data_IF_983042903650
#
_entry.id   IF_983042903650
#
_cell.length_a   1.000
_cell.length_b   1.000
_cell.length_c   1.000
_cell.angle_alpha   90.00
_cell.angle_beta   90.00
_cell.angle_gamma   90.00
#
_symmetry.space_group_name_H-M   'P 1'
#
loop_
_entity.id
_entity.type
_entity.pdbx_description
1 polymer ?
#
# COMPACT_ATOMS: atom_id res chain seq x y z
N UNK A 1 -8.86 -2.87 63.42
CA UNK A 1 -8.46 -3.43 62.23
C UNK A 1 -9.65 -3.95 61.42
N UNK A 2 -9.57 -2.89 60.59
CA UNK A 2 -10.19 -2.64 59.37
C UNK A 2 -9.84 -1.59 58.42
N UNK A 3 -9.15 -2.15 57.71
CA UNK A 3 -9.25 -1.09 56.17
C UNK A 3 -8.04 -1.43 55.02
N UNK A 4 -8.89 -2.50 54.52
CA UNK A 4 -8.05 -2.69 52.82
C UNK A 4 -9.06 -3.03 52.08
N UNK A 5 -10.06 -2.60 51.70
CA UNK A 5 -11.19 -2.54 50.46
C UNK A 5 -11.76 -1.65 50.40
N UNK A 6 -11.19 -1.11 49.81
CA UNK A 6 -11.49 0.38 48.72
C UNK A 6 -10.32 0.88 48.06
N UNK A 7 -9.77 -0.38 47.03
CA UNK A 7 -8.04 0.01 45.90
C UNK A 7 -8.57 -0.50 44.76
N UNK A 8 -9.34 -1.36 44.36
CA UNK A 8 -9.97 -2.26 43.62
C UNK A 8 -10.81 -1.89 42.43
N UNK A 9 -11.79 -1.05 43.26
CA UNK A 9 -12.88 -0.24 42.24
C UNK A 9 -12.84 0.80 40.98
N UNK A 10 -11.43 1.11 41.42
CA UNK A 10 -11.47 2.46 40.82
C UNK A 10 -10.30 2.27 39.19
N UNK A 11 -10.04 1.57 38.81
CA UNK A 11 -9.15 0.98 37.64
C UNK A 11 -9.56 0.27 37.01
N UNK A 12 -11.24 0.07 36.48
CA UNK A 12 -12.07 -0.89 35.90
C UNK A 12 -12.77 0.09 34.87
N UNK A 13 -12.96 0.83 34.85
CA UNK A 13 -13.58 2.62 34.10
C UNK A 13 -12.91 3.35 33.00
N UNK A 14 -11.70 2.71 32.74
CA UNK A 14 -10.75 3.32 31.17
C UNK A 14 -10.73 3.08 30.47
N UNK A 15 -11.08 1.65 30.05
CA UNK A 15 -10.90 0.97 28.86
C UNK A 15 -12.41 0.69 28.32
N UNK A 16 -13.56 2.02 28.36
CA UNK A 16 -15.15 2.22 28.01
C UNK A 16 -15.50 2.37 26.55
N UNK A 17 -14.36 3.37 26.31
CA UNK A 17 -14.86 4.15 25.38
C UNK A 17 -13.82 4.87 24.24
N UNK A 18 -13.59 4.50 23.59
CA UNK A 18 -12.34 3.80 22.13
C UNK A 18 -13.26 2.97 21.47
N UNK A 19 -14.83 2.97 21.51
CA UNK A 19 -15.18 1.81 20.82
C UNK A 19 -16.56 3.04 19.52
N UNK A 20 -16.31 3.80 19.34
CA UNK A 20 -17.81 4.87 18.97
C UNK A 20 -17.09 5.59 17.52
N UNK A 21 -15.90 5.34 17.07
CA UNK A 21 -15.13 5.10 15.71
C UNK A 21 -14.99 4.34 14.78
N UNK A 22 -16.21 3.50 14.83
CA UNK A 22 -16.55 2.46 13.91
C UNK A 22 -17.09 3.03 12.76
N UNK A 23 -16.59 4.09 12.15
CA UNK A 23 -17.10 4.30 10.63
C UNK A 23 -16.28 2.98 9.79
N UNK A 24 -17.27 2.12 9.52
CA UNK A 24 -16.84 1.15 8.28
C UNK A 24 -15.64 1.26 8.03
N UNK A 25 -14.55 0.61 8.28
CA UNK A 25 -13.74 -0.10 7.91
C UNK A 25 -14.34 -2.28 7.52
N UNK A 26 -15.04 -2.19 6.05
CA UNK A 26 -15.03 -3.48 5.41
C UNK A 26 -14.01 -4.37 5.51
N UNK A 27 -14.25 -4.92 6.20
CA UNK A 27 -13.01 -6.07 6.95
C UNK A 27 -12.62 -7.14 5.04
N UNK A 28 -11.88 -6.29 4.45
CA UNK A 28 -11.43 -6.93 3.10
C UNK A 28 -10.97 -7.97 3.77
N UNK A 29 -11.54 -9.00 3.85
CA UNK A 29 -9.99 -10.22 4.26
C UNK A 29 -8.85 -10.10 3.94
N UNK A 30 -8.37 -10.37 4.90
CA UNK A 30 -6.66 -10.06 4.87
C UNK A 30 -6.22 -11.30 3.66
N UNK A 31 -5.50 -10.70 2.70
CA UNK A 31 -5.17 -11.60 1.57
C UNK A 31 -3.95 -12.22 2.46
N UNK A 32 -3.88 -13.59 2.81
CA UNK A 32 -2.84 -13.78 3.15
C UNK A 32 -1.83 -14.40 1.50
N UNK A 33 -1.02 -13.46 2.31
CA UNK A 33 0.54 -13.67 0.94
C UNK A 33 1.29 -14.93 1.91
N UNK A 34 1.58 -15.53 0.53
CA UNK A 34 2.70 -16.67 1.07
C UNK A 34 4.12 -15.94 1.85
N UNK A 35 4.99 -16.46 3.06
CA UNK A 35 6.33 -16.20 3.00
C UNK A 35 6.73 -15.42 2.34
N UNK A 36 7.02 -16.36 1.35
CA UNK A 36 8.07 -16.01 0.16
C UNK A 36 7.38 -14.58 -0.68
N UNK A 37 6.07 -14.50 -0.53
CA UNK A 37 5.58 -13.36 -1.18
C UNK A 37 5.98 -12.01 -0.49
N UNK A 38 5.68 -11.98 0.96
CA UNK A 38 6.11 -11.34 1.49
C UNK A 38 7.91 -10.51 1.49
N UNK A 39 8.51 -12.00 1.53
CA UNK A 39 10.22 -11.16 1.24
C UNK A 39 9.94 -11.23 0.41
N UNK A 40 9.51 -11.19 -0.82
CA UNK A 40 9.72 -10.37 -2.35
C UNK A 40 9.21 -8.97 -2.14
N UNK A 41 8.27 -8.76 -1.59
CA UNK A 41 7.78 -7.29 -1.51
C UNK A 41 8.31 -6.66 -0.03
N UNK A 42 8.62 -7.00 0.23
CA UNK A 42 9.96 -6.20 1.04
C UNK A 42 10.97 -5.82 0.29
N UNK A 43 11.85 -6.63 -0.25
CA UNK A 43 12.69 -6.22 -1.43
C UNK A 43 12.62 -5.46 -2.30
N UNK A 44 10.87 -5.68 -3.18
CA UNK A 44 10.08 -4.44 -4.05
C UNK A 44 10.44 -2.99 -3.03
N UNK A 45 9.97 -3.02 -1.97
CA UNK A 45 9.44 -1.78 -1.18
C UNK A 45 10.51 -1.36 -1.12
N UNK A 46 12.08 -2.29 -0.61
CA UNK A 46 13.40 -1.63 -0.67
C UNK A 46 14.44 -0.44 -1.61
N UNK A 47 13.60 -1.57 -2.71
CA UNK A 47 14.05 -0.87 -3.92
C UNK A 47 13.29 0.30 -4.78
N UNK A 48 11.75 0.28 -4.21
CA UNK A 48 11.45 1.67 -4.55
C UNK A 48 11.76 2.56 -3.90
N UNK A 49 11.72 2.46 -2.61
CA UNK A 49 12.37 3.22 -1.54
C UNK A 49 13.76 4.35 -2.23
N UNK A 50 14.85 2.96 -2.84
CA UNK A 50 16.16 3.73 -3.32
C UNK A 50 15.82 4.36 -4.44
N UNK A 51 15.02 4.06 -5.82
CA UNK A 51 14.83 4.73 -7.00
C UNK A 51 13.90 5.97 -6.19
N UNK A 52 12.94 5.75 -5.55
CA UNK A 52 12.67 7.15 -5.51
C UNK A 52 13.56 8.48 -4.51
N UNK A 53 14.83 7.62 -4.13
CA UNK A 53 15.63 8.94 -3.85
C UNK A 53 17.04 9.20 -4.78
N UNK A 54 17.08 8.23 -5.53
CA UNK A 54 17.71 8.21 -6.97
C UNK A 54 17.05 9.39 -7.97
N UNK A 55 15.65 9.16 -8.01
CA UNK A 55 14.91 10.17 -8.14
C UNK A 55 14.17 11.19 -8.26
N UNK A 56 14.80 11.76 -7.06
CA UNK A 56 14.48 13.18 -6.67
C UNK A 56 13.09 13.47 -5.64
N UNK A 57 12.54 12.18 -5.40
CA UNK A 57 11.04 11.94 -4.73
C UNK A 57 10.10 12.78 -5.72
N UNK A 58 10.11 11.78 -7.47
CA UNK A 58 9.03 11.93 -8.08
C UNK A 58 7.98 11.04 -8.38
N UNK A 59 8.49 10.00 -7.52
CA UNK A 59 7.52 9.04 -7.72
C UNK A 59 7.30 8.00 -6.22
N UNK A 60 6.14 8.13 -5.76
CA UNK A 60 5.89 7.18 -4.81
C UNK A 60 4.87 5.71 -4.43
N UNK A 61 5.23 4.98 -3.66
CA UNK A 61 4.40 3.73 -4.53
C UNK A 61 4.33 3.30 -2.62
N UNK A 62 2.75 2.63 -3.05
CA UNK A 62 2.52 1.82 -1.94
C UNK A 62 1.78 0.78 -2.53
N UNK A 63 1.92 -0.36 -0.96
CA UNK A 63 1.49 -1.40 -1.66
C UNK A 63 0.07 -1.73 -0.59
N UNK A 64 -0.85 -1.83 -0.94
CA UNK A 64 -1.94 -1.86 -0.68
C UNK A 64 -2.94 -3.39 -0.55
N UNK A 65 -2.87 -4.17 0.30
CA UNK A 65 -3.38 -5.68 -0.18
C UNK A 65 -2.65 -6.25 -1.52
N UNK A 66 -3.27 -6.57 -2.60
CA UNK A 66 -3.14 -7.34 -3.98
C UNK A 66 -2.34 -5.63 -4.52
N UNK A 67 -2.40 -4.27 -4.63
CA UNK A 67 -2.33 -3.47 -5.32
C UNK A 67 -1.57 -2.83 -5.38
N UNK A 68 -0.41 -2.63 -6.40
CA UNK A 68 0.84 -1.47 -6.52
C UNK A 68 -0.33 -0.01 -6.77
N UNK A 69 0.33 0.50 -6.00
CA UNK A 69 -0.36 2.41 -6.23
C UNK A 69 0.85 2.86 -6.05
N UNK A 70 0.33 3.24 -7.59
CA UNK A 70 2.07 4.50 -7.43
C UNK A 70 1.46 6.34 -7.57
N UNK A 71 2.10 7.07 -7.30
CA UNK A 71 1.92 8.16 -6.87
C UNK A 71 3.03 9.27 -7.53
N UNK A 72 2.77 9.66 -8.76
CA UNK A 72 3.68 10.26 -9.53
C UNK A 72 3.07 11.72 -8.97
N UNK A 73 4.57 12.39 -8.12
CA UNK A 73 4.61 13.80 -7.46
C UNK A 73 4.76 14.93 -8.72
N UNK A 74 5.87 14.28 -9.55
CA UNK A 74 6.43 15.45 -10.36
C UNK A 74 5.41 14.63 -12.05
N UNK A 75 4.29 14.97 -12.67
CA UNK A 75 3.90 14.61 -13.89
C UNK A 75 5.07 14.93 -15.04
N UNK A 76 5.42 14.60 -15.80
CA UNK A 76 6.17 14.84 -16.77
C UNK A 76 4.79 14.81 -17.96
N UNK A 77 4.23 16.01 -18.52
CA UNK A 77 2.70 16.36 -19.30
C UNK A 77 3.17 15.51 -20.75
N UNK A 78 4.27 14.84 -20.90
CA UNK A 78 4.20 13.58 -22.12
C UNK A 78 3.85 12.38 -21.75
N UNK A 79 4.36 11.92 -20.23
CA UNK A 79 3.30 10.89 -19.46
C UNK A 79 2.04 10.75 -19.77
N UNK A 80 1.60 12.38 -19.58
CA UNK A 80 -0.58 11.87 -19.48
C UNK A 80 -0.95 11.62 -20.75
N UNK A 81 -0.27 11.60 -21.96
CA UNK A 81 -0.37 11.65 -23.74
C UNK A 81 -1.46 10.01 -23.47
N UNK A 82 -0.73 9.30 -22.99
CA UNK A 82 -1.03 7.98 -23.09
C UNK A 82 -1.40 7.67 -21.70
N UNK A 83 -2.72 8.01 -21.27
CA UNK A 83 -3.08 7.63 -19.72
C UNK A 83 -3.17 5.73 -19.50
N UNK A 84 -3.54 5.08 -20.42
CA UNK A 84 -3.96 3.39 -21.08
C UNK A 84 -2.58 2.65 -20.35
N UNK A 85 -1.58 3.53 -20.61
CA UNK A 85 0.21 2.51 -20.44
C UNK A 85 0.35 3.38 -19.67
N UNK A 86 0.67 4.58 -18.39
CA UNK A 86 1.11 4.95 -17.95
C UNK A 86 1.19 3.38 -16.63
N UNK A 87 0.54 2.86 -15.91
CA UNK A 87 0.44 1.67 -15.29
C UNK A 87 1.18 0.15 -15.57
N UNK A 88 1.37 0.26 -16.87
CA UNK A 88 2.31 -0.48 -17.90
C UNK A 88 3.24 -0.63 -17.27
N UNK A 89 4.37 0.72 -17.48
CA UNK A 89 5.54 1.65 -16.81
C UNK A 89 6.09 1.48 -15.97
N UNK A 90 5.27 0.82 -15.05
CA UNK A 90 5.21 0.24 -13.62
C UNK A 90 5.40 -1.28 -12.98
N UNK A 91 5.15 -1.49 -14.46
CA UNK A 91 5.35 -3.02 -13.94
C UNK A 91 6.28 -3.96 -13.58
N UNK A 92 6.60 -4.87 -12.22
CA UNK A 92 7.44 -5.25 -12.09
C UNK A 92 8.20 -6.08 -12.76
N UNK A 93 7.73 -6.84 -13.55
CA UNK A 93 8.76 -7.44 -14.37
C UNK A 93 9.51 -6.15 -15.44
N UNK A 94 9.38 -5.03 -15.83
CA UNK A 94 9.68 -4.03 -16.16
C UNK A 94 11.05 -3.18 -14.94
N UNK A 95 10.45 -3.00 -14.22
CA UNK A 95 10.67 -2.34 -12.92
C UNK A 95 11.92 -2.83 -12.20
N UNK A 96 11.61 -4.03 -11.60
CA UNK A 96 11.84 -4.56 -10.61
C UNK A 96 12.72 -6.02 -10.95
N UNK A 97 13.67 -5.76 -12.00
CA UNK A 97 14.41 -7.21 -12.22
C UNK A 97 13.82 -8.15 -12.71
N UNK A 98 12.76 -8.20 -13.63
CA UNK A 98 12.02 -9.35 -14.15
C UNK A 98 10.67 -10.26 -13.24
N UNK A 99 11.06 -9.13 -12.17
CA UNK A 99 9.90 -9.95 -11.04
C UNK A 99 8.76 -10.21 -11.83
N UNK A 100 7.60 -11.07 -10.78
CA UNK A 100 6.58 -11.94 -11.43
C UNK A 100 5.36 -10.70 -10.49
N UNK A 101 4.26 -10.67 -10.88
CA UNK A 101 3.05 -9.95 -10.36
C UNK A 101 2.64 -11.40 -9.12
N UNK A 102 2.53 -12.45 -9.82
CA UNK A 102 1.87 -13.71 -9.11
C UNK A 102 3.57 -13.86 -7.66
N UNK A 103 4.43 -13.75 -8.13
CA UNK A 103 5.73 -13.95 -7.13
C UNK A 103 5.39 -12.78 -6.01
N UNK A 104 5.42 -11.07 -6.61
CA UNK A 104 4.50 -10.18 -5.41
C UNK A 104 3.63 -10.48 -4.67
N UNK A 105 2.15 -11.45 -5.00
CA UNK A 105 1.08 -11.43 -4.99
C UNK A 105 0.57 -10.04 -4.97
N UNK A 106 0.91 -9.60 -6.63
CA UNK A 106 0.31 -8.45 -6.89
C UNK A 106 -0.64 -8.76 -7.95
N UNK A 107 -2.12 -8.18 -7.56
CA UNK A 107 -3.20 -8.79 -8.85
C UNK A 107 -3.64 -7.12 -9.79
N UNK A 108 -3.18 -5.87 -9.30
CA UNK A 108 -3.13 -4.78 -10.06
C UNK A 108 -2.27 -4.08 -9.71
N UNK A 109 -2.07 -3.07 -10.70
CA UNK A 109 -1.36 -1.84 -10.58
C UNK A 109 -1.99 -0.69 -10.65
N UNK A 110 -2.01 0.93 -10.22
CA UNK A 110 -2.83 1.81 -10.04
C UNK A 110 -2.13 2.79 -10.28
N UNK A 111 -2.18 3.93 -11.15
CA UNK A 111 -1.38 5.42 -11.04
C UNK A 111 -2.59 6.42 -10.70
N UNK A 112 -2.26 7.02 -9.65
CA UNK A 112 -3.01 8.22 -8.99
C UNK A 112 -2.54 9.04 -9.28
N UNK A 113 -3.15 10.36 -9.47
CA UNK A 113 -2.89 11.76 -9.23
C UNK A 113 -2.29 12.32 -7.80
N UNK A 114 -1.36 12.62 -7.46
CA UNK A 114 -1.16 13.06 -6.21
C UNK A 114 -2.00 13.89 -5.49
N UNK A 115 -2.47 15.09 -6.47
CA UNK A 115 -3.07 16.38 -5.98
C UNK A 115 -4.80 16.12 -5.73
N UNK A 116 -5.53 15.09 -5.91
CA UNK A 116 -6.88 14.77 -5.81
C UNK A 116 -6.45 13.14 -5.61
N UNK A 117 -5.65 12.70 -5.67
CA UNK A 117 -5.54 10.85 -5.47
C UNK A 117 -6.54 10.24 -6.77
N UNK A 118 -6.82 10.82 -7.62
CA UNK A 118 -7.79 10.31 -8.99
C UNK A 118 -6.91 9.32 -9.45
N UNK A 119 -7.71 8.75 -10.26
CA UNK A 119 -7.34 6.96 -10.66
C UNK A 119 -7.05 7.58 -12.27
N UNK A 120 -5.65 7.54 -12.66
CA UNK A 120 -5.00 7.81 -13.94
C UNK A 120 -4.69 6.66 -14.86
N UNK A 121 -4.75 5.69 -14.42
CA UNK A 121 -4.53 4.32 -15.22
C UNK A 121 -4.27 3.44 -13.89
N UNK A 122 -5.42 1.96 -14.54
CA UNK A 122 -5.18 0.71 -13.78
C UNK A 122 -4.34 -0.31 -14.64
N UNK A 123 -4.12 -0.97 -14.32
CA UNK A 123 -3.78 -2.51 -14.96
C UNK A 123 -4.05 -3.59 -14.56
N UNK A 124 -4.85 -4.68 -14.72
CA UNK A 124 -4.52 -6.21 -13.94
C UNK A 124 -3.04 -6.53 -14.32
N UNK A 125 -2.27 -6.84 -12.96
CA UNK A 125 -0.90 -7.34 -13.14
C UNK A 125 -1.17 -8.90 -13.72
N UNK A 126 -0.55 -8.77 -14.84
CA UNK A 126 -0.51 -10.68 -15.74
C UNK A 126 0.84 -10.71 -15.86
N UNK A 127 1.37 -12.05 -15.87
CA UNK A 127 2.78 -12.02 -15.91
C UNK A 127 3.25 -12.32 -17.86
N UNK A 128 2.64 -11.84 -18.25
CA UNK A 128 2.70 -12.39 -19.76
C UNK A 128 3.48 -11.02 -20.43
#
# INVERSE_FOLDING_TARGET
>A
MVKKIAYFFGILLLIGIIGQFFGLVEESSPTKFTEQQIAEREKLIAFWIDFQKKSNGTTRLELQGDTLVIIPLKIKENLLRDKKDLARNYHPKTMYNGATCSGLGIKMIQVRSYSENNLLSILKCEDN
#
